data_IF_147528638310
#
_entry.id   IF_147528638310
#
_cell.length_a   1.000
_cell.length_b   1.000
_cell.length_c   1.000
_cell.angle_alpha   90.00
_cell.angle_beta   90.00
_cell.angle_gamma   90.00
#
_symmetry.space_group_name_H-M   'P 1'
#
loop_
_entity.id
_entity.type
_entity.pdbx_description
1 polymer ?
#
# COMPACT_ATOMS: atom_id res chain seq x y z
N UNK A 1 1.09 0.27 -13.93
CA UNK A 1 1.93 0.05 -12.55
C UNK A 1 2.10 1.58 -12.44
N UNK A 2 1.98 1.83 -10.51
CA UNK A 2 2.23 3.10 -10.25
C UNK A 2 3.35 2.72 -9.18
N UNK A 3 3.51 3.93 -9.07
CA UNK A 3 5.05 4.03 -7.92
C UNK A 3 4.48 4.75 -7.03
N UNK A 4 4.39 4.81 -5.70
CA UNK A 4 4.40 5.70 -4.49
C UNK A 4 4.96 5.07 -3.28
N UNK A 5 5.18 6.98 -2.79
CA UNK A 5 6.00 6.33 -1.43
C UNK A 5 4.62 6.37 -0.08
N UNK A 6 3.90 5.85 0.82
CA UNK A 6 3.40 5.73 1.56
C UNK A 6 4.46 5.28 3.48
N UNK A 7 3.28 5.77 4.66
CA UNK A 7 4.05 5.70 6.01
C UNK A 7 3.85 4.30 6.13
N UNK A 8 4.84 4.18 6.57
CA UNK A 8 5.32 2.55 7.56
C UNK A 8 3.59 1.81 8.27
N UNK A 9 2.83 2.93 9.11
CA UNK A 9 1.58 2.48 8.93
C UNK A 9 0.56 2.03 8.36
N UNK A 10 0.81 2.96 7.02
CA UNK A 10 -0.37 2.80 5.91
C UNK A 10 -0.05 1.66 4.91
N UNK A 11 1.37 1.02 4.95
CA UNK A 11 1.77 -0.40 4.54
C UNK A 11 0.60 -1.31 5.62
N UNK A 12 1.03 -1.11 6.66
CA UNK A 12 0.58 -1.92 7.51
C UNK A 12 -0.66 -2.60 7.39
N UNK A 13 -1.68 -1.65 7.82
CA UNK A 13 -2.87 -1.20 7.73
C UNK A 13 -3.48 -1.79 5.97
N UNK A 14 -3.17 -1.39 5.08
CA UNK A 14 -3.53 -1.99 3.69
C UNK A 14 -3.13 -3.23 3.58
N UNK A 15 -1.92 -4.19 4.14
CA UNK A 15 -1.86 -4.92 4.01
C UNK A 15 -3.10 -6.08 5.27
N UNK A 16 -3.12 -5.67 6.39
CA UNK A 16 -4.07 -6.10 7.57
C UNK A 16 -5.61 -5.89 6.81
N UNK A 17 -5.76 -5.26 6.09
CA UNK A 17 -6.90 -5.00 4.86
C UNK A 17 -7.27 -6.23 3.79
N UNK A 18 -5.98 -6.71 3.32
CA UNK A 18 -5.70 -7.84 2.74
C UNK A 18 -5.10 -7.50 1.39
N UNK A 19 -4.86 -5.70 0.96
CA UNK A 19 -4.45 -5.42 0.20
C UNK A 19 -3.35 -6.34 -0.13
N UNK A 20 -2.45 -6.66 -1.75
CA UNK A 20 -1.24 -7.34 -1.89
C UNK A 20 -0.39 -6.63 -2.92
N UNK A 21 0.31 -5.97 -2.10
CA UNK A 21 1.73 -5.20 -3.35
C UNK A 21 3.08 -5.66 -2.65
N UNK A 22 3.90 -5.11 -3.77
CA UNK A 22 5.10 -5.06 -3.08
C UNK A 22 5.74 -3.96 -2.90
N UNK A 23 6.31 -3.55 -1.67
CA UNK A 23 7.75 -2.75 -1.11
C UNK A 23 8.27 -2.45 -2.03
N UNK A 24 8.92 -1.42 -2.74
CA UNK A 24 10.15 -0.71 -2.90
C UNK A 24 11.30 -0.16 -1.98
N UNK A 25 12.34 -0.99 -2.13
CA UNK A 25 13.77 0.05 -1.54
C UNK A 25 13.07 -0.18 0.26
N UNK A 26 12.14 -1.35 1.02
CA UNK A 26 11.99 -0.82 2.53
C UNK A 26 11.14 -2.34 2.84
N UNK A 27 11.46 -2.33 3.85
CA UNK A 27 10.88 -2.79 4.90
C UNK A 27 10.02 -2.93 5.79
N UNK A 28 8.46 -3.24 6.82
CA UNK A 28 7.97 -2.64 7.62
C UNK A 28 8.67 -3.16 8.87
N UNK A 29 9.35 -4.60 8.99
CA UNK A 29 9.82 -4.93 10.50
C UNK A 29 10.91 -3.66 10.96
N UNK A 30 10.68 -3.13 12.03
CA UNK A 30 11.13 -2.34 12.90
C UNK A 30 11.11 -0.77 12.20
N UNK A 31 10.76 -0.45 11.49
CA UNK A 31 10.21 0.61 10.63
C UNK A 31 9.34 1.72 11.85
N UNK A 32 9.80 2.74 11.87
CA UNK A 32 8.46 3.85 12.76
C UNK A 32 7.52 4.16 11.80
N UNK A 33 6.21 4.16 12.57
CA UNK A 33 4.83 4.62 11.91
C UNK A 33 4.92 5.49 10.77
N UNK A 34 5.86 6.41 10.59
CA UNK A 34 5.72 7.65 9.71
C UNK A 34 7.05 7.53 8.56
N UNK A 35 7.60 6.71 8.56
CA UNK A 35 8.96 6.35 7.84
C UNK A 35 8.25 6.01 6.67
N UNK A 36 8.67 6.49 5.21
CA UNK A 36 8.23 6.47 4.30
C UNK A 36 9.12 5.11 3.09
N UNK A 37 8.54 4.74 2.83
CA UNK A 37 8.62 3.55 2.13
C UNK A 37 7.90 3.56 0.90
N UNK A 38 8.61 3.01 0.19
CA UNK A 38 8.04 2.86 -1.63
C UNK A 38 7.20 1.76 -1.91
N UNK A 39 5.93 1.28 -2.71
CA UNK A 39 5.32 0.40 -3.06
C UNK A 39 4.90 0.69 -4.45
N UNK A 40 5.21 -0.51 -5.13
CA UNK A 40 4.40 -0.62 -6.66
C UNK A 40 3.44 -1.60 -6.48
N UNK A 41 2.16 -0.64 -7.05
CA UNK A 41 1.45 -1.59 -7.67
C UNK A 41 0.88 -2.26 -8.63
N UNK A 42 0.28 -3.03 -9.16
CA UNK A 42 0.11 -3.55 -10.44
C UNK A 42 -1.51 -4.17 -10.29
N UNK A 43 -2.04 -3.49 -11.35
CA UNK A 43 -3.52 -4.09 -11.70
C UNK A 43 -3.62 -5.06 -12.69
N UNK A 44 -4.34 -5.79 -12.39
CA UNK A 44 -4.50 -7.30 -13.48
C UNK A 44 -5.68 -6.98 -14.26
N UNK A 45 -6.01 -7.83 -14.68
CA UNK A 45 -7.44 -7.55 -16.12
C UNK A 45 -8.86 -8.27 -14.67
N UNK A 46 -8.17 -8.50 -13.86
CA UNK A 46 -9.63 -8.73 -12.56
C UNK A 46 -9.78 -7.97 -11.83
N UNK A 47 -9.12 -6.64 -12.17
CA UNK A 47 -9.42 -5.17 -11.01
C UNK A 47 -11.02 -4.72 -11.14
N UNK A 48 -11.24 -4.30 -10.22
CA UNK A 48 -12.85 -3.43 -10.10
C UNK A 48 -12.31 -2.03 -9.37
N UNK A 49 -13.02 -1.20 -9.80
CA UNK A 49 -13.07 0.07 -9.23
C UNK A 49 -13.28 -0.06 -7.59
N UNK A 50 -14.60 -1.08 -7.34
CA UNK A 50 -14.98 -1.07 -6.15
C UNK A 50 -13.80 -1.34 -5.31
N UNK A 51 -12.71 -2.48 -5.88
CA UNK A 51 -11.27 -3.18 -4.80
C UNK A 51 -10.59 -1.61 -4.78
N UNK A 52 -10.35 -0.72 -6.04
CA UNK A 52 -9.57 0.10 -5.70
C UNK A 52 -9.86 1.63 -4.66
N UNK A 53 -11.55 1.82 -4.55
CA UNK A 53 -12.02 2.42 -3.66
C UNK A 53 -11.68 2.33 -2.17
N UNK A 54 -12.22 0.24 -1.83
CA UNK A 54 -11.60 0.23 -0.75
C UNK A 54 -10.54 0.44 -0.72
N UNK A 55 -9.41 0.46 -1.42
CA UNK A 55 -7.89 0.78 -1.15
C UNK A 55 -7.81 1.95 -0.52
N UNK A 56 -8.15 3.01 -1.68
CA UNK A 56 -7.78 4.30 -1.33
C UNK A 56 -8.51 4.48 -0.19
N UNK A 57 -9.90 4.13 0.65
CA UNK A 57 -10.51 4.76 2.09
C UNK A 57 -9.41 4.36 3.09
N UNK A 58 -8.56 3.51 2.70
CA UNK A 58 -7.28 3.54 3.62
C UNK A 58 -6.34 4.34 3.75
N UNK A 59 -6.04 5.53 2.95
CA UNK A 59 -5.22 6.36 2.60
C UNK A 59 -5.39 7.39 3.93
N UNK A 60 -5.35 7.89 4.80
CA UNK A 60 -4.96 9.42 5.42
C UNK A 60 -4.87 10.26 4.45
N UNK A 61 -5.75 11.45 4.50
CA UNK A 61 -5.55 12.40 3.81
C UNK A 61 -3.93 13.27 3.80
#
# INVERSE_FOLDING_TARGET
MTFATLPAETHEALFGAGASYHLWEGALDGAAPDTPIGARFVCDWSMTEATVDAFLAHLKP
#
